data_IF_837509075623
#
_entry.id   IF_837509075623
#
_cell.length_a   1.000
_cell.length_b   1.000
_cell.length_c   1.000
_cell.angle_alpha   90.00
_cell.angle_beta   90.00
_cell.angle_gamma   90.00
#
_symmetry.space_group_name_H-M   'P 1'
#
loop_
_entity.id
_entity.type
_entity.pdbx_description
1 polymer ?
#
# COMPACT_ATOMS: atom_id res chain seq x y z
N UNK A 1 24.26 32.55 -36.22
CA UNK A 1 25.21 31.43 -36.88
C UNK A 1 24.01 30.02 -36.64
N UNK A 2 24.47 29.42 -37.85
CA UNK A 2 23.77 27.92 -37.57
C UNK A 2 23.68 26.92 -36.51
N UNK A 3 25.44 26.90 -36.14
CA UNK A 3 25.86 25.97 -35.23
C UNK A 3 25.30 26.74 -33.69
N UNK A 4 24.95 27.91 -33.72
CA UNK A 4 24.18 27.95 -32.46
C UNK A 4 23.05 27.73 -31.99
N UNK A 5 22.54 28.18 -33.25
CA UNK A 5 20.84 27.11 -33.11
C UNK A 5 20.79 26.20 -32.77
N UNK A 6 21.70 25.45 -33.74
CA UNK A 6 21.38 23.61 -33.07
C UNK A 6 22.34 23.77 -31.77
N UNK A 7 22.83 24.03 -31.36
CA UNK A 7 23.27 23.82 -29.53
C UNK A 7 22.08 24.76 -29.14
N UNK A 8 21.68 25.39 -29.16
CA UNK A 8 20.23 25.26 -28.50
C UNK A 8 19.13 24.65 -28.72
N UNK A 9 18.87 24.18 -29.29
CA UNK A 9 17.76 23.35 -30.35
C UNK A 9 18.09 21.97 -28.96
N UNK A 10 19.37 21.51 -28.97
CA UNK A 10 19.89 20.69 -28.52
C UNK A 10 19.48 20.67 -27.27
N UNK A 11 20.14 22.00 -26.51
CA UNK A 11 20.16 22.12 -25.29
C UNK A 11 18.49 21.94 -24.53
N UNK A 12 17.61 22.63 -25.48
CA UNK A 12 16.62 22.65 -25.37
C UNK A 12 15.30 21.20 -25.41
N UNK A 13 16.14 20.30 -26.36
CA UNK A 13 15.45 18.72 -25.99
C UNK A 13 15.83 17.79 -24.70
N UNK A 14 17.17 18.28 -24.72
CA UNK A 14 17.51 18.05 -22.81
C UNK A 14 16.77 18.14 -21.43
N UNK A 15 16.69 19.91 -21.71
CA UNK A 15 16.26 19.99 -20.55
C UNK A 15 14.33 19.45 -20.84
N UNK A 16 14.02 19.33 -21.86
CA UNK A 16 12.32 19.03 -21.43
C UNK A 16 12.67 17.33 -21.16
N UNK A 17 13.53 16.92 -21.69
CA UNK A 17 13.54 15.54 -21.31
C UNK A 17 13.68 15.39 -19.47
N UNK A 18 14.43 15.81 -19.33
CA UNK A 18 14.68 16.26 -18.13
C UNK A 18 13.63 16.29 -16.99
N UNK A 19 13.08 17.15 -18.06
CA UNK A 19 11.70 18.06 -16.67
C UNK A 19 10.76 16.82 -17.02
N UNK A 20 9.99 16.30 -18.44
CA UNK A 20 9.73 15.26 -18.45
C UNK A 20 9.80 13.95 -16.93
N UNK A 21 11.04 13.28 -16.88
CA UNK A 21 11.51 12.75 -16.30
C UNK A 21 10.98 13.48 -14.83
N UNK A 22 11.36 14.46 -14.45
CA UNK A 22 11.35 14.81 -13.30
C UNK A 22 10.17 14.83 -13.10
N UNK A 23 8.77 15.39 -13.84
CA UNK A 23 7.70 15.64 -13.63
C UNK A 23 7.09 13.91 -13.09
N UNK A 24 7.49 13.08 -13.78
CA UNK A 24 7.08 11.53 -14.04
C UNK A 24 7.73 11.28 -12.89
N UNK A 25 8.51 11.65 -11.97
CA UNK A 25 9.23 10.53 -10.91
C UNK A 25 8.31 11.39 -9.82
N UNK A 26 8.61 13.13 -9.56
CA UNK A 26 7.34 13.90 -8.50
C UNK A 26 6.14 13.64 -8.61
N UNK A 27 5.67 13.51 -9.71
CA UNK A 27 3.96 13.45 -9.96
C UNK A 27 3.47 11.79 -9.60
N UNK A 28 4.01 10.95 -10.49
CA UNK A 28 4.52 9.57 -10.18
C UNK A 28 4.61 8.89 -8.68
N UNK A 29 5.38 10.17 -7.79
CA UNK A 29 5.97 9.70 -6.59
C UNK A 29 4.06 10.81 -5.69
N UNK A 30 3.96 11.68 -6.68
CA UNK A 30 2.59 11.79 -5.70
C UNK A 30 1.43 10.92 -5.21
N UNK A 31 1.56 10.08 -6.74
CA UNK A 31 0.70 8.87 -6.60
C UNK A 31 0.78 7.70 -5.66
N UNK A 32 2.02 7.99 -4.95
CA UNK A 32 2.99 7.50 -4.05
C UNK A 32 4.41 6.84 -4.70
N UNK A 33 5.19 7.02 -4.00
CA UNK A 33 6.51 6.10 -4.22
C UNK A 33 6.41 4.20 -4.02
N UNK A 34 6.53 3.54 -4.67
CA UNK A 34 6.42 2.16 -4.83
C UNK A 34 6.24 1.67 -3.29
N UNK A 35 5.72 1.09 -2.64
CA UNK A 35 6.53 0.16 -1.40
C UNK A 35 6.33 -1.33 -1.75
N UNK A 36 7.20 -2.21 -1.18
CA UNK A 36 7.36 -3.22 -1.19
C UNK A 36 6.28 -4.02 -0.22
N UNK A 37 6.17 -5.64 -0.80
CA UNK A 37 5.16 -5.84 0.22
C UNK A 37 5.56 -7.55 -0.09
N UNK A 38 4.92 -8.61 0.88
CA UNK A 38 4.95 -9.87 1.33
C UNK A 38 4.26 -10.06 1.85
N UNK A 39 3.43 -11.48 1.60
CA UNK A 39 2.73 -12.26 2.65
C UNK A 39 3.84 -13.23 3.70
N UNK A 40 3.37 -12.98 4.83
CA UNK A 40 4.54 -13.24 6.13
C UNK A 40 3.61 -13.92 6.64
N UNK A 41 3.48 -14.91 7.19
CA UNK A 41 2.63 -15.70 8.26
C UNK A 41 3.04 -15.96 9.76
N UNK A 42 4.43 -15.24 9.63
CA UNK A 42 4.87 -15.60 10.83
C UNK A 42 4.52 -14.42 12.12
N UNK A 43 4.14 -13.11 11.25
CA UNK A 43 4.07 -11.91 11.78
C UNK A 43 2.94 -11.86 13.02
N UNK A 44 2.59 -11.57 14.26
CA UNK A 44 1.69 -11.47 15.14
C UNK A 44 0.50 -11.72 14.73
N UNK A 45 -0.37 -11.68 15.89
CA UNK A 45 -2.19 -11.61 15.41
C UNK A 45 -1.93 -10.15 15.73
N UNK A 46 -3.26 -9.31 15.33
CA UNK A 46 -3.72 -8.45 15.68
C UNK A 46 -4.38 -8.23 16.73
N UNK A 47 -4.65 -7.23 17.64
CA UNK A 47 -5.64 -7.16 18.86
C UNK A 47 -6.28 -6.03 17.91
N UNK A 48 -7.32 -6.18 18.54
CA UNK A 48 -8.89 -5.06 18.67
C UNK A 48 -9.27 -5.04 19.61
N UNK A 49 -9.92 -4.28 20.26
CA UNK A 49 -10.50 -4.02 21.20
C UNK A 49 -12.32 -3.97 21.13
N UNK A 50 -12.65 -4.90 21.65
CA UNK A 50 -14.31 -4.86 21.75
C UNK A 50 -14.85 -3.77 22.17
N UNK A 51 -16.31 -3.54 22.23
CA UNK A 51 -16.79 -2.65 22.68
C UNK A 51 -17.38 -2.31 23.96
N UNK A 52 -16.93 -3.27 24.50
CA UNK A 52 -16.59 -3.59 26.17
C UNK A 52 -15.34 -3.03 26.81
N UNK A 53 -14.36 -2.53 26.02
CA UNK A 53 -13.06 -1.88 26.18
C UNK A 53 -12.06 -3.22 26.69
N UNK A 54 -12.41 -4.26 26.33
CA UNK A 54 -11.41 -5.57 26.62
C UNK A 54 -10.82 -5.24 25.00
N UNK A 55 -9.16 -5.49 25.41
CA UNK A 55 -8.73 -6.20 23.95
C UNK A 55 -8.92 -7.48 24.01
N UNK A 56 -9.16 -7.97 22.57
CA UNK A 56 -9.41 -9.43 21.89
C UNK A 56 -7.78 -9.55 21.39
N UNK A 57 -7.35 -11.06 21.95
CA UNK A 57 -6.24 -11.57 21.73
C UNK A 57 -6.39 -12.67 20.80
N UNK A 58 -7.74 -13.13 19.96
CA UNK A 58 -7.28 -13.76 19.46
C UNK A 58 -7.70 -13.33 18.05
N UNK A 59 -7.26 -13.85 16.59
CA UNK A 59 -7.63 -13.01 15.34
C UNK A 59 -8.58 -13.17 15.26
N UNK A 60 -9.33 -11.55 14.91
CA UNK A 60 -10.84 -11.36 14.57
C UNK A 60 -10.81 -11.10 12.96
N UNK A 61 -11.96 -11.98 12.09
CA UNK A 61 -11.64 -12.09 10.89
C UNK A 61 -11.92 -10.37 10.52
N UNK A 62 -11.86 -10.03 9.52
CA UNK A 62 -11.51 -8.26 9.34
C UNK A 62 -10.15 -7.79 8.26
N UNK A 63 -10.29 -6.59 7.84
CA UNK A 63 -9.38 -6.12 7.55
C UNK A 63 -8.75 -5.28 8.49
N UNK A 64 -7.54 -5.10 8.82
CA UNK A 64 -7.30 -4.15 9.88
C UNK A 64 -5.56 -3.80 9.04
N UNK A 65 -5.14 -2.93 9.75
CA UNK A 65 -3.34 -2.52 9.69
C UNK A 65 -2.80 -1.94 11.25
N UNK A 66 -1.72 -2.40 11.19
CA UNK A 66 -0.87 -1.74 12.22
C UNK A 66 0.77 -1.51 11.87
N UNK A 67 0.95 0.03 12.06
CA UNK A 67 2.05 0.54 12.00
C UNK A 67 3.09 -0.80 13.02
N UNK A 68 4.35 -0.57 12.52
CA UNK A 68 5.55 -1.86 12.72
C UNK A 68 6.53 -0.54 13.17
N UNK A 69 7.79 -1.16 13.74
CA UNK A 69 8.22 0.09 13.58
C UNK A 69 9.35 0.46 12.37
N UNK A 70 9.40 -0.69 11.49
CA UNK A 70 10.26 -0.49 10.21
C UNK A 70 9.39 -0.52 9.15
N UNK A 71 8.17 -1.62 9.40
CA UNK A 71 7.06 -1.85 8.63
C UNK A 71 5.53 -1.79 8.70
N UNK A 72 4.55 -1.89 7.56
CA UNK A 72 3.26 -1.31 8.47
C UNK A 72 2.89 -2.86 8.33
N UNK A 73 1.84 -3.70 9.33
CA UNK A 73 1.40 -4.72 8.91
C UNK A 73 0.05 -4.68 8.71
N UNK A 74 -0.37 -5.29 7.61
CA UNK A 74 -1.75 -5.51 7.19
C UNK A 74 -2.63 -7.35 7.59
N UNK A 75 -3.76 -6.97 7.52
CA UNK A 75 -4.54 -8.07 7.81
C UNK A 75 -5.34 -8.33 6.80
N UNK A 76 -5.97 -8.73 5.80
CA UNK A 76 -6.75 -9.05 4.68
C UNK A 76 -7.72 -10.15 5.05
N UNK A 77 -9.03 -9.91 5.35
CA UNK A 77 -9.94 -11.42 5.53
C UNK A 77 -10.41 -11.63 3.96
N UNK A 78 -10.76 -12.79 3.47
CA UNK A 78 -11.14 -13.31 2.62
C UNK A 78 -11.42 -14.55 2.25
N UNK A 79 -11.85 -15.48 0.86
CA UNK A 79 -11.98 -16.40 0.52
C UNK A 79 -10.15 -17.05 0.48
N UNK A 80 -9.53 -18.57 1.10
CA UNK A 80 -8.43 -18.79 0.59
C UNK A 80 -8.09 -19.11 -0.81
N UNK A 81 -9.29 -19.61 -1.73
CA UNK A 81 -8.55 -19.84 -2.84
C UNK A 81 -9.77 -18.87 -3.68
N UNK A 82 -9.24 -18.51 -4.89
CA UNK A 82 -8.35 -17.58 -4.61
C UNK A 82 -7.87 -16.73 -3.85
N UNK A 83 -6.64 -16.92 -2.69
CA UNK A 83 -6.31 -15.85 -1.91
C UNK A 83 -6.25 -14.53 -2.26
N UNK A 84 -6.80 -13.13 -1.85
CA UNK A 84 -6.50 -11.65 -2.69
C UNK A 84 -4.85 -11.43 -2.20
N UNK A 85 -4.47 -11.36 -3.68
CA UNK A 85 -3.24 -10.48 -3.46
C UNK A 85 -2.83 -9.37 -3.93
N UNK A 86 -1.37 -8.50 -3.62
CA UNK A 86 -1.33 -7.02 -4.03
C UNK A 86 -0.74 -7.32 -4.84
N UNK A 87 -1.14 -5.92 -5.41
CA UNK A 87 -0.85 -5.39 -6.99
C UNK A 87 0.20 -4.69 -6.95
N UNK A 88 -0.27 -3.31 -6.07
CA UNK A 88 0.82 -2.46 -6.03
C UNK A 88 0.66 -1.92 -4.26
N UNK A 89 1.33 -0.93 -3.75
CA UNK A 89 1.15 -0.71 -2.36
C UNK A 89 1.81 0.70 -2.71
N UNK A 90 1.26 2.03 -2.28
CA UNK A 90 1.49 3.53 -2.75
C UNK A 90 0.96 3.85 -1.46
N UNK A 91 1.93 5.42 -1.46
CA UNK A 91 1.63 6.30 -0.52
C UNK A 91 1.32 7.28 -0.61
N UNK A 92 0.26 8.36 -0.36
CA UNK A 92 -0.48 10.05 -0.29
C UNK A 92 0.49 10.68 0.44
N UNK A 93 1.33 11.32 0.30
CA UNK A 93 2.04 12.29 1.93
C UNK A 93 0.35 13.41 2.14
N UNK A 94 0.10 13.84 0.95
CA UNK A 94 -1.14 15.00 1.42
C UNK A 94 -1.80 14.14 2.00
N UNK A 95 -2.28 12.95 1.57
CA UNK A 95 -3.13 12.41 2.93
C UNK A 95 -2.99 11.40 3.64
N UNK A 96 -1.41 11.33 3.78
CA UNK A 96 -0.97 10.25 4.79
C UNK A 96 -1.81 9.24 4.68
N UNK A 97 -2.23 8.98 3.51
CA UNK A 97 -2.87 7.75 3.10
C UNK A 97 -1.50 6.54 2.89
N UNK A 98 -1.88 5.09 3.01
CA UNK A 98 -1.64 4.05 2.16
C UNK A 98 -2.71 3.72 1.06
N UNK A 99 -2.13 3.55 -0.08
CA UNK A 99 -3.05 2.64 -1.27
C UNK A 99 -2.72 1.42 -1.18
N UNK A 100 -3.66 0.55 -0.98
CA UNK A 100 -3.30 -0.80 -0.99
C UNK A 100 -4.15 -1.74 -2.43
N UNK A 101 -3.56 -1.46 -3.26
CA UNK A 101 -4.50 -2.19 -5.09
C UNK A 101 -4.42 -3.49 -4.76
N UNK A 102 -5.45 -4.26 -4.81
CA UNK A 102 -5.44 -5.61 -5.30
C UNK A 102 -5.51 -6.25 -6.49
N UNK A 103 -4.49 -6.90 -6.80
CA UNK A 103 -4.31 -7.45 -8.14
C UNK A 103 -5.98 -8.33 -8.46
N UNK A 104 -6.20 -7.90 -9.51
CA UNK A 104 -7.32 -8.20 -10.71
C UNK A 104 -7.26 -9.77 -10.90
N UNK A 105 -7.78 -10.88 -10.49
CA UNK A 105 -7.74 -12.07 -10.88
C UNK A 105 -9.07 -12.56 -11.34
N UNK A 106 -9.66 -11.95 -12.56
CA UNK A 106 -10.41 -12.31 -13.07
C UNK A 106 -12.02 -12.99 -12.18
N UNK A 107 -12.91 -13.55 -13.16
CA UNK A 107 -14.22 -14.01 -12.58
C UNK A 107 -13.54 -15.83 -11.95
N UNK A 108 -12.85 -15.52 -11.15
CA UNK A 108 -12.70 -16.82 -10.19
C UNK A 108 -13.65 -17.67 -9.23
N UNK A 109 -14.06 -18.14 -9.08
CA UNK A 109 -14.78 -18.57 -8.27
C UNK A 109 -13.88 -18.59 -7.02
N UNK A 110 -14.29 -18.28 -6.07
CA UNK A 110 -13.75 -18.13 -4.50
C UNK A 110 -15.00 -18.75 -3.76
N UNK A 111 -13.94 -19.34 -2.64
CA UNK A 111 -13.95 -20.49 -1.22
C UNK A 111 -15.14 -19.41 -0.31
N UNK A 112 -15.84 -20.26 0.18
CA UNK A 112 -16.81 -19.89 1.25
C UNK A 112 -16.31 -19.80 2.69
N UNK A 113 -14.83 -19.72 2.59
CA UNK A 113 -14.74 -19.91 4.11
C UNK A 113 -13.63 -18.60 3.96
N UNK A 114 -13.50 -17.95 5.46
CA UNK A 114 -12.79 -16.67 6.03
C UNK A 114 -11.18 -17.30 6.45
N UNK A 115 -10.32 -16.89 5.48
CA UNK A 115 -8.71 -17.07 5.61
C UNK A 115 -8.28 -15.56 5.91
N UNK A 116 -7.62 -15.52 6.73
CA UNK A 116 -6.79 -14.17 6.91
C UNK A 116 -5.34 -14.48 6.26
N UNK A 117 -4.45 -13.43 6.13
CA UNK A 117 -3.54 -13.06 5.34
C UNK A 117 -2.87 -11.69 5.91
N UNK A 118 -1.56 -12.19 6.57
CA UNK A 118 -0.73 -11.30 7.08
C UNK A 118 0.45 -10.41 6.06
N UNK A 119 0.73 -9.46 5.79
CA UNK A 119 0.74 -8.62 4.56
C UNK A 119 2.04 -7.74 5.54
N UNK A 120 3.77 -7.89 4.92
CA UNK A 120 4.51 -6.88 5.45
C UNK A 120 4.59 -6.13 4.32
N UNK A 121 4.38 -4.28 4.44
CA UNK A 121 4.53 -3.47 3.51
C UNK A 121 5.49 -2.73 4.39
N UNK A 122 6.46 -2.61 3.14
CA UNK A 122 7.43 -1.85 3.71
C UNK A 122 8.20 -0.85 3.05
N UNK A 123 8.16 0.25 3.47
CA UNK A 123 8.39 1.75 2.71
C UNK A 123 9.42 1.86 2.02
N UNK A 124 9.54 2.39 1.04
CA UNK A 124 10.97 2.70 0.59
C UNK A 124 11.90 4.12 1.16
N UNK A 125 13.12 4.37 1.04
CA UNK A 125 13.91 4.91 1.77
C UNK A 125 13.77 6.18 1.91
N UNK A 126 13.40 6.91 3.15
CA UNK A 126 13.23 8.50 3.55
C UNK A 126 11.35 8.78 3.52
N UNK A 127 11.15 7.56 3.68
CA UNK A 127 9.29 7.50 4.22
C UNK A 127 9.31 6.82 5.65
N UNK A 128 8.91 7.52 6.55
CA UNK A 128 8.85 6.57 8.10
C UNK A 128 7.54 5.84 7.89
N UNK A 129 7.47 4.80 8.85
CA UNK A 129 5.77 4.23 8.81
C UNK A 129 4.93 5.11 9.84
N UNK A 130 5.31 5.55 10.40
CA UNK A 130 4.99 6.77 11.35
C UNK A 130 4.10 7.77 10.59
N UNK A 131 4.80 8.27 9.49
CA UNK A 131 3.97 9.22 8.42
C UNK A 131 2.74 8.55 7.85
N UNK A 132 2.18 7.48 8.17
CA UNK A 132 0.68 6.49 7.26
C UNK A 132 -0.27 6.73 8.63
N UNK A 133 -1.25 7.61 8.63
CA UNK A 133 -2.39 7.90 9.26
C UNK A 133 -3.34 6.57 8.85
N UNK A 134 -3.59 6.92 7.72
CA UNK A 134 -4.84 5.83 6.99
C UNK A 134 -4.36 4.79 6.24
N UNK A 135 -5.03 4.08 5.91
CA UNK A 135 -5.10 2.73 5.09
C UNK A 135 -5.98 2.59 4.38
N UNK A 136 -6.17 2.22 2.75
CA UNK A 136 -7.32 1.96 2.07
C UNK A 136 -6.92 0.97 1.12
N UNK A 137 -7.83 -0.17 0.63
CA UNK A 137 -7.90 -0.53 -0.27
C UNK A 137 -8.78 -0.25 -1.29
N UNK A 138 -8.21 -0.45 -2.72
CA UNK A 138 -8.59 -0.53 -4.35
C UNK A 138 -8.89 -1.84 -4.66
N UNK A 139 -10.21 -2.36 -4.60
CA UNK A 139 -10.61 -3.82 -5.08
C UNK A 139 -10.59 -3.60 -6.72
N UNK A 140 -10.61 -4.73 -7.04
CA UNK A 140 -10.55 -5.19 -8.28
C UNK A 140 -11.48 -4.54 -9.73
N UNK A 141 -12.74 -3.98 -9.03
CA UNK A 141 -14.05 -3.48 -9.93
C UNK A 141 -13.77 -1.64 -9.47
N UNK A 142 -12.37 -1.03 -8.96
CA UNK A 142 -12.54 -0.03 -8.87
C UNK A 142 -12.82 0.56 -7.52
N UNK A 143 -13.98 -0.05 -6.76
CA UNK A 143 -14.04 0.33 -5.54
C UNK A 143 -12.93 0.78 -4.16
N UNK A 144 -13.41 1.31 -3.21
CA UNK A 144 -12.37 1.39 -2.34
C UNK A 144 -12.79 1.38 -0.86
N UNK A 145 -11.95 1.02 -0.09
CA UNK A 145 -12.55 0.47 1.25
C UNK A 145 -11.40 1.41 2.67
N UNK A 146 -11.61 2.08 3.76
CA UNK A 146 -10.72 2.64 4.59
C UNK A 146 -10.83 1.28 5.64
N UNK A 147 -9.69 0.97 5.15
CA UNK A 147 -9.26 -0.29 7.06
C UNK A 147 -9.05 0.53 8.22
N UNK A 148 -9.92 -0.22 8.99
CA UNK A 148 -9.36 0.24 10.24
C UNK A 148 -7.61 -0.41 11.05
N UNK A 149 -7.61 0.55 11.64
CA UNK A 149 -6.37 0.67 12.74
C UNK A 149 -6.53 -0.55 13.55
N UNK A 150 -6.08 -1.46 13.66
CA UNK A 150 -5.22 -2.43 15.17
C UNK A 150 -5.30 -1.67 16.28
N UNK A 151 -5.52 -1.75 17.25
CA UNK A 151 -4.83 -1.52 18.89
C UNK A 151 -3.89 -2.05 19.19
N UNK A 152 -3.10 -3.21 18.60
CA UNK A 152 -1.97 -3.53 18.88
C UNK A 152 -2.18 -4.85 18.16
N UNK A 153 -0.69 -5.45 18.05
CA UNK A 153 -0.63 -6.84 18.27
C UNK A 153 0.14 -7.88 19.49
N UNK A 154 -0.51 -9.26 19.33
CA UNK A 154 -0.20 -9.87 20.24
C UNK A 154 1.44 -10.44 20.48
N UNK A 155 1.42 -10.48 21.37
CA UNK A 155 3.29 -10.91 21.79
C UNK A 155 3.49 -12.49 21.73
#
# INVERSE_FOLDING_TARGET
SRAHHGLVAIGFAVLAVLVIAFCIWTFGGRGGAAWEFEADDSLPIMTVRSTGGNANTLAVPGDYWYPCDEFVQLQLSGGSIPGEEIERVTYDATFKTLTVKLKDQGDVPTTMDIALTEWRLEPPSGVAVSEVEHVKIVYQDGSTNGIAKADGLAE
#
